data_IF_812179741640
#
_entry.id   IF_812179741640
#
_cell.length_a   1.000
_cell.length_b   1.000
_cell.length_c   1.000
_cell.angle_alpha   90.00
_cell.angle_beta   90.00
_cell.angle_gamma   90.00
#
_symmetry.space_group_name_H-M   'P 1'
#
loop_
_entity.id
_entity.type
_entity.pdbx_description
1 polymer ?
#
# COMPACT_ATOMS: atom_id res chain seq x y z
N UNK A 1 16.01 -1.15 -3.98
CA UNK A 1 15.20 -0.93 -4.88
C UNK A 1 15.63 -0.37 -5.87
N UNK A 2 15.19 -0.27 -7.23
CA UNK A 2 14.74 1.17 -7.90
C UNK A 2 13.44 1.41 -8.33
N UNK A 3 13.12 2.81 -8.10
CA UNK A 3 12.19 2.91 -8.11
C UNK A 3 12.27 4.62 -9.21
N UNK A 4 10.71 4.48 -9.88
CA UNK A 4 10.87 4.95 -10.77
C UNK A 4 9.37 6.05 -10.85
N UNK A 5 9.28 6.84 -11.46
CA UNK A 5 8.14 8.42 -11.14
C UNK A 5 8.11 9.04 -12.51
N UNK A 6 6.73 8.69 -13.00
CA UNK A 6 6.28 9.52 -14.38
C UNK A 6 6.34 11.05 -14.19
N UNK A 7 6.93 11.72 -14.87
CA UNK A 7 6.33 13.12 -14.63
C UNK A 7 5.80 13.70 -16.02
N UNK A 8 4.91 14.22 -16.36
CA UNK A 8 4.64 15.12 -17.34
C UNK A 8 4.74 16.52 -17.18
N UNK A 9 5.42 17.56 -17.62
CA UNK A 9 5.78 18.42 -17.64
C UNK A 9 4.74 19.78 -19.06
N UNK A 10 4.40 20.64 -17.85
CA UNK A 10 3.86 21.75 -19.14
C UNK A 10 4.43 22.99 -18.97
N UNK A 11 4.47 23.97 -20.16
CA UNK A 11 4.82 25.03 -20.26
C UNK A 11 3.85 25.85 -20.46
N UNK A 12 3.57 27.14 -19.36
CA UNK A 12 2.44 27.90 -19.71
C UNK A 12 2.73 28.99 -19.85
N UNK A 13 1.94 29.75 -19.69
CA UNK A 13 2.26 31.68 -19.93
C UNK A 13 2.80 32.67 -18.93
N UNK A 14 2.91 31.73 -17.77
CA UNK A 14 3.20 32.44 -16.22
C UNK A 14 4.51 31.35 -15.50
N UNK A 15 5.06 30.28 -16.41
CA UNK A 15 6.02 29.93 -15.88
C UNK A 15 5.60 28.36 -16.64
N UNK A 16 6.04 27.21 -15.64
CA UNK A 16 5.72 25.61 -15.67
C UNK A 16 5.06 24.67 -14.70
N UNK A 17 4.57 23.96 -15.07
CA UNK A 17 3.91 22.94 -14.40
C UNK A 17 4.33 21.94 -14.17
N UNK A 18 4.52 20.95 -13.23
CA UNK A 18 4.35 19.82 -13.74
C UNK A 18 3.65 18.43 -12.79
N UNK A 19 3.11 17.62 -13.51
CA UNK A 19 2.19 16.76 -12.80
C UNK A 19 2.80 14.84 -12.77
N UNK A 20 2.39 14.44 -11.46
CA UNK A 20 2.84 13.04 -11.09
C UNK A 20 1.42 12.17 -10.59
N UNK A 21 1.33 11.13 -11.17
CA UNK A 21 0.21 10.49 -10.81
C UNK A 21 0.94 9.60 -9.30
N UNK A 22 2.05 9.81 -9.16
CA UNK A 22 2.53 8.53 -8.40
C UNK A 22 2.87 9.20 -7.60
N UNK A 23 3.03 10.61 -7.49
CA UNK A 23 3.26 10.88 -5.86
C UNK A 23 2.20 12.13 -5.73
N UNK A 24 2.18 12.01 -4.02
CA UNK A 24 1.08 12.34 -3.52
C UNK A 24 0.69 13.79 -3.24
N UNK A 25 1.71 14.70 -3.56
CA UNK A 25 1.47 16.35 -4.09
C UNK A 25 0.83 16.43 -5.23
N UNK A 26 0.95 15.39 -6.44
CA UNK A 26 -0.25 16.06 -7.56
C UNK A 26 0.24 16.52 -8.25
N UNK A 27 0.61 17.92 -8.00
CA UNK A 27 0.92 19.33 -9.38
C UNK A 27 1.53 20.31 -8.32
N UNK A 28 2.85 20.41 -9.34
CA UNK A 28 4.01 21.37 -9.07
C UNK A 28 4.20 22.88 -10.06
N UNK A 29 3.77 23.65 -9.46
CA UNK A 29 4.01 25.16 -10.09
C UNK A 29 5.33 25.90 -10.03
N UNK A 30 5.99 26.32 -11.15
CA UNK A 30 7.00 27.46 -10.57
C UNK A 30 7.29 27.99 -11.79
N UNK A 31 7.78 29.33 -12.15
CA UNK A 31 7.75 30.46 -12.73
C UNK A 31 9.40 30.12 -13.54
N UNK A 32 10.20 28.53 -12.96
CA UNK A 32 11.36 28.13 -13.94
C UNK A 32 11.51 26.79 -13.81
N UNK A 33 12.29 25.97 -14.41
CA UNK A 33 12.19 25.11 -14.66
C UNK A 33 13.21 24.30 -13.12
N UNK A 34 14.34 25.00 -12.97
CA UNK A 34 15.22 24.60 -11.69
C UNK A 34 13.96 24.65 -10.85
N UNK A 35 13.25 25.66 -10.62
CA UNK A 35 12.19 25.53 -9.03
C UNK A 35 11.38 24.25 -9.16
N UNK A 36 11.41 23.85 -10.55
CA UNK A 36 9.89 22.31 -10.78
C UNK A 36 11.07 21.22 -10.42
N UNK A 37 12.24 21.11 -10.74
CA UNK A 37 13.08 19.90 -10.40
C UNK A 37 13.33 20.20 -8.80
N UNK A 38 13.96 20.59 -8.28
CA UNK A 38 14.03 21.10 -7.02
C UNK A 38 12.80 20.69 -5.95
N UNK A 39 12.04 20.89 -6.42
CA UNK A 39 10.57 20.77 -5.61
C UNK A 39 9.96 19.17 -5.88
N UNK A 40 10.26 18.72 -7.02
CA UNK A 40 10.00 17.42 -7.71
C UNK A 40 11.33 16.50 -7.04
N UNK A 41 12.46 16.40 -6.56
CA UNK A 41 13.67 15.98 -6.08
C UNK A 41 13.37 15.78 -4.43
N UNK A 42 12.95 17.27 -4.05
CA UNK A 42 12.44 16.91 -2.59
C UNK A 42 11.18 15.59 -2.50
N UNK A 43 10.29 15.92 -3.58
CA UNK A 43 8.78 15.28 -3.35
C UNK A 43 9.25 13.49 -3.96
N UNK A 44 10.06 13.72 -4.65
CA UNK A 44 10.75 12.07 -4.72
C UNK A 44 11.04 11.24 -3.97
N UNK A 45 12.18 12.05 -3.00
CA UNK A 45 12.94 11.61 -1.91
C UNK A 45 11.91 11.33 -0.70
N UNK A 46 11.26 12.37 -0.50
CA UNK A 46 10.28 12.09 0.25
C UNK A 46 9.52 10.77 0.18
N UNK A 47 8.61 10.69 -0.83
CA UNK A 47 7.79 9.39 -1.44
C UNK A 47 8.68 8.33 -1.13
N UNK A 48 10.18 7.73 -1.74
CA UNK A 48 11.10 7.23 -1.86
C UNK A 48 10.89 6.69 0.17
N UNK A 49 11.27 7.52 0.77
CA UNK A 49 11.52 7.48 2.70
C UNK A 49 10.05 6.56 3.13
N UNK A 50 8.94 7.34 2.79
CA UNK A 50 7.93 6.67 2.98
C UNK A 50 7.50 5.59 2.63
N UNK A 51 7.98 5.09 1.26
CA UNK A 51 8.03 4.10 1.41
C UNK A 51 8.94 2.77 1.37
N UNK A 52 10.12 3.09 2.32
CA UNK A 52 11.16 2.67 3.13
C UNK A 52 10.64 2.43 4.52
N UNK A 53 9.90 3.34 4.78
CA UNK A 53 9.43 3.52 6.56
C UNK A 53 8.20 2.85 6.39
N UNK A 54 7.38 2.45 5.22
CA UNK A 54 5.72 1.59 5.47
C UNK A 54 6.46 0.23 5.02
N UNK A 55 7.91 0.07 5.09
CA UNK A 55 8.13 -1.49 4.83
C UNK A 55 7.47 -2.24 5.87
N UNK A 56 7.74 -1.50 6.75
CA UNK A 56 6.89 -2.27 8.65
C UNK A 56 5.53 -2.37 8.45
N UNK A 57 4.75 -1.74 8.18
CA UNK A 57 3.54 -1.50 8.23
C UNK A 57 2.15 -2.27 6.97
N UNK A 58 3.11 -2.87 6.09
CA UNK A 58 1.47 -3.10 4.84
C UNK A 58 2.24 -3.25 3.63
N UNK A 59 3.35 -4.03 3.00
CA UNK A 59 3.46 -4.70 1.50
C UNK A 59 2.17 -5.16 0.59
N UNK A 60 2.29 -3.63 0.17
CA UNK A 60 1.70 -4.36 -1.19
C UNK A 60 2.49 -5.23 -1.72
N UNK A 61 2.28 -6.82 -1.90
CA UNK A 61 2.94 -7.79 -2.34
C UNK A 61 2.83 -9.40 -1.68
N UNK A 62 2.80 -8.44 -0.35
CA UNK A 62 2.85 -9.98 0.41
C UNK A 62 1.27 -10.94 0.41
N UNK A 63 1.15 -11.98 0.51
CA UNK A 63 0.12 -13.10 0.33
C UNK A 63 -0.43 -12.71 1.73
N UNK A 64 -1.76 -12.73 1.19
CA UNK A 64 -2.90 -12.91 2.42
C UNK A 64 -2.14 -13.69 3.49
N UNK A 65 -1.45 -15.10 3.42
CA UNK A 65 -1.44 -15.97 3.99
C UNK A 65 -0.03 -15.25 5.15
N UNK A 66 0.92 -14.24 4.38
CA UNK A 66 2.14 -13.96 5.15
C UNK A 66 1.38 -12.37 5.85
N UNK A 67 0.07 -11.96 5.27
CA UNK A 67 -0.27 -11.17 6.39
C UNK A 67 -0.99 -11.83 7.13
N UNK A 68 -1.76 -12.85 7.24
CA UNK A 68 -2.32 -13.53 8.63
C UNK A 68 -1.47 -13.89 9.48
N UNK A 69 -0.61 -14.56 9.11
CA UNK A 69 0.58 -14.81 10.28
C UNK A 69 1.47 -13.66 10.59
N UNK A 70 1.56 -12.70 9.81
CA UNK A 70 2.60 -11.36 10.84
C UNK A 70 1.30 -10.94 11.64
N UNK A 71 -0.18 -10.78 11.80
CA UNK A 71 -1.19 -10.49 12.26
C UNK A 71 -1.43 -11.39 13.46
N UNK A 72 -1.10 -13.10 13.75
CA UNK A 72 -0.92 -13.52 14.43
C UNK A 72 0.07 -13.83 15.46
N UNK A 73 1.17 -13.68 15.02
CA UNK A 73 2.38 -13.95 15.97
C UNK A 73 2.50 -12.61 16.70
N UNK A 74 1.50 -11.29 16.86
CA UNK A 74 1.37 -10.31 17.91
C UNK A 74 0.45 -10.46 19.06
N UNK A 75 -0.50 -11.16 18.58
CA UNK A 75 -1.62 -12.06 19.88
C UNK A 75 -1.01 -12.25 20.92
N UNK A 76 -1.39 -12.52 22.25
CA UNK A 76 -0.84 -12.71 23.46
C UNK A 76 -1.98 -14.02 23.59
N UNK A 77 -1.70 -15.22 24.60
CA UNK A 77 -2.67 -16.13 24.89
C UNK A 77 -3.81 -14.94 25.44
N UNK A 78 -4.06 -14.32 26.13
CA UNK A 78 -5.04 -14.08 26.73
C UNK A 78 -6.01 -13.34 25.80
N UNK A 79 -5.65 -12.67 24.68
CA UNK A 79 -6.49 -12.20 23.32
C UNK A 79 -7.15 -13.23 22.58
N UNK A 80 -5.91 -14.28 22.20
CA UNK A 80 -6.25 -15.25 21.53
C UNK A 80 -7.63 -15.89 22.38
N UNK A 81 -7.84 -16.19 23.68
CA UNK A 81 -8.43 -16.65 24.19
C UNK A 81 -9.87 -15.92 24.91
N UNK A 82 -9.64 -14.67 23.94
CA UNK A 82 -11.43 -13.73 24.03
C UNK A 82 -11.90 -13.99 22.51
N UNK A 83 -11.11 -14.79 21.59
CA UNK A 83 -11.73 -14.82 20.13
C UNK A 83 -13.11 -15.73 20.30
N UNK A 84 -13.95 -15.35 19.58
CA UNK A 84 -15.35 -15.37 19.82
C UNK A 84 -15.53 -17.11 19.10
N UNK A 85 -16.19 -18.39 19.86
CA UNK A 85 -16.07 -19.71 19.04
C UNK A 85 -16.55 -19.86 17.92
N UNK A 86 -15.54 -20.25 17.04
CA UNK A 86 -16.09 -20.62 15.52
C UNK A 86 -17.59 -21.19 15.93
N UNK A 87 -18.45 -20.52 14.56
CA UNK A 87 -19.78 -20.63 14.61
C UNK A 87 -20.49 -21.51 13.58
N UNK A 88 -19.27 -21.62 12.58
CA UNK A 88 -19.74 -22.75 11.45
C UNK A 88 -20.65 -24.19 12.21
N UNK A 89 -22.18 -24.39 11.91
CA UNK A 89 -22.40 -25.47 12.55
C UNK A 89 -22.13 -26.24 11.15
N UNK A 90 -21.54 -26.22 10.00
CA UNK A 90 -21.49 -27.66 8.69
C UNK A 90 -20.14 -27.12 8.47
N UNK A 91 -18.62 -27.43 9.00
CA UNK A 91 -17.55 -27.35 8.67
C UNK A 91 -17.51 -28.70 7.33
N UNK A 92 -17.65 -29.46 7.03
CA UNK A 92 -18.01 -30.38 6.50
C UNK A 92 -19.07 -30.34 4.92
N UNK A 93 -19.67 -29.04 5.06
CA UNK A 93 -19.98 -29.07 3.71
C UNK A 93 -19.92 -27.72 3.09
N UNK A 94 -19.88 -27.94 1.55
CA UNK A 94 -20.01 -27.17 0.49
C UNK A 94 -21.24 -25.38 1.12
N UNK A 95 -20.58 -23.99 0.73
CA UNK A 95 -21.17 -23.56 0.79
C UNK A 95 -22.88 -24.00 0.43
N UNK A 96 -23.39 -24.09 -0.32
CA UNK A 96 -24.69 -24.71 -1.05
C UNK A 96 -25.05 -25.93 -0.41
N UNK A 97 -24.50 -26.29 1.38
CA UNK A 97 -25.23 -27.37 1.55
C UNK A 97 -24.65 -28.70 1.64
N UNK A 98 -24.31 -28.89 -0.01
CA UNK A 98 -23.97 -30.35 -0.24
C UNK A 98 -22.80 -30.75 0.94
N UNK A 99 -22.01 -32.78 1.08
CA UNK A 99 -21.29 -32.67 2.22
C UNK A 99 -20.27 -32.39 1.29
N UNK A 100 -18.82 -32.28 2.06
CA UNK A 100 -17.89 -32.67 1.37
C UNK A 100 -17.51 -33.85 0.97
N UNK A 101 -16.87 -34.15 -0.26
CA UNK A 101 -16.73 -35.64 -1.04
C UNK A 101 -15.73 -36.15 0.39
N UNK A 102 -15.50 -37.09 0.84
CA UNK A 102 -15.00 -38.16 1.54
C UNK A 102 -13.91 -38.82 0.52
N UNK A 103 -12.64 -38.59 0.04
CA UNK A 103 -11.91 -39.55 0.07
C UNK A 103 -11.19 -40.77 0.16
#
# INVERSE_FOLDING_TARGET
MSYKVSIQLEKTESGYSAYSPDLAVGEFQADSLDLIFIKLKEAVKLDFKELDSDNNNGKIGQSIWELAENFVTDLTESELNQLPTDGAEQHDHYIYGTPKRTT
#
